data_IF_597954360079
#
_entry.id   IF_597954360079
#
_cell.length_a   1.000
_cell.length_b   1.000
_cell.length_c   1.000
_cell.angle_alpha   90.00
_cell.angle_beta   90.00
_cell.angle_gamma   90.00
#
_symmetry.space_group_name_H-M   'P 1'
#
loop_
_entity.id
_entity.type
_entity.pdbx_description
1 polymer ?
#
# COMPACT_ATOMS: atom_id res chain seq x y z
N UNK A 1 -0.08 26.37 0.26
CA UNK A 1 -0.10 24.94 0.76
C UNK A 1 -0.77 23.57 -0.09
N UNK A 2 -0.27 22.27 -0.07
CA UNK A 2 -0.67 21.46 -1.05
C UNK A 2 -1.27 20.85 -0.10
N UNK A 3 -3.06 20.53 -0.86
CA UNK A 3 -3.73 19.85 0.06
C UNK A 3 -3.23 18.59 0.39
N UNK A 4 -3.68 17.82 1.48
CA UNK A 4 -3.34 16.44 1.83
C UNK A 4 -3.94 15.73 1.29
N UNK A 5 -4.72 15.92 0.60
CA UNK A 5 -5.47 14.47 -0.06
C UNK A 5 -4.37 14.59 -1.97
N UNK A 6 -4.02 15.71 -1.84
CA UNK A 6 -3.13 15.99 -3.53
C UNK A 6 -1.72 14.83 -2.36
N UNK A 7 -1.13 15.59 -1.50
CA UNK A 7 -0.14 15.04 -1.04
C UNK A 7 0.20 13.62 -1.19
N UNK A 8 -1.04 12.91 -0.47
CA UNK A 8 -1.11 11.74 -0.57
C UNK A 8 -1.47 10.60 -1.88
N UNK A 9 -1.94 11.33 -3.03
CA UNK A 9 -1.87 10.94 -4.34
C UNK A 9 -0.71 10.93 -5.04
N UNK A 10 0.27 12.01 -4.67
CA UNK A 10 1.21 12.11 -5.09
C UNK A 10 1.90 11.27 -4.66
N UNK A 11 2.01 10.87 -3.44
CA UNK A 11 3.03 9.84 -2.82
C UNK A 11 2.36 8.78 -3.06
N UNK A 12 1.01 8.07 -3.48
CA UNK A 12 0.69 7.19 -3.85
C UNK A 12 1.58 6.50 -5.17
N UNK A 13 1.42 7.80 -6.40
CA UNK A 13 1.68 7.59 -7.58
C UNK A 13 3.50 7.47 -7.40
N UNK A 14 3.95 7.95 -6.71
CA UNK A 14 5.94 8.22 -6.52
C UNK A 14 6.10 6.94 -5.94
N UNK A 15 5.42 6.27 -4.93
CA UNK A 15 5.63 4.71 -4.65
C UNK A 15 5.46 3.78 -5.86
N UNK A 16 4.23 3.32 -6.11
CA UNK A 16 3.81 2.55 -7.08
C UNK A 16 4.20 2.59 -8.39
N UNK A 17 4.34 3.88 -9.15
CA UNK A 17 4.74 3.71 -10.11
C UNK A 17 6.32 3.22 -10.53
N UNK A 18 7.22 3.78 -10.07
CA UNK A 18 8.68 2.97 -9.99
C UNK A 18 8.49 1.18 -9.58
N UNK A 19 8.19 1.34 -8.21
CA UNK A 19 7.90 -0.24 -8.46
C UNK A 19 7.41 -1.46 -9.10
N UNK A 20 6.37 -0.79 -10.14
CA UNK A 20 5.79 -1.06 -10.92
C UNK A 20 7.03 -1.60 -12.22
N UNK A 21 7.76 -0.02 -12.67
CA UNK A 21 8.71 0.08 -13.58
C UNK A 21 9.67 -0.79 -13.54
N UNK A 22 9.73 -1.08 -12.20
CA UNK A 22 11.27 -1.77 -11.54
C UNK A 22 11.26 -3.18 -11.94
N UNK A 23 9.53 -3.87 -11.45
CA UNK A 23 9.18 -4.99 -11.43
C UNK A 23 9.28 -5.47 -12.70
N UNK A 24 8.59 -4.80 -13.42
CA UNK A 24 8.39 -4.90 -14.97
C UNK A 24 9.30 -4.87 -15.91
N UNK A 25 11.00 -4.21 -15.71
CA UNK A 25 11.81 -4.05 -16.69
C UNK A 25 12.48 -5.70 -15.69
N UNK A 26 12.50 -6.18 -14.24
CA UNK A 26 12.83 -7.58 -13.85
C UNK A 26 12.55 -8.67 -14.56
N UNK A 27 10.86 -8.32 -14.97
CA UNK A 27 10.15 -9.81 -15.79
C UNK A 27 10.66 -9.70 -17.10
N UNK A 28 11.04 -8.58 -17.55
CA UNK A 28 11.42 -8.83 -19.14
C UNK A 28 12.73 -8.97 -19.66
N UNK A 29 13.58 -8.48 -18.30
CA UNK A 29 15.17 -9.08 -18.36
C UNK A 29 14.99 -10.46 -18.27
N UNK A 30 14.16 -11.24 -17.46
CA UNK A 30 14.15 -12.51 -16.78
C UNK A 30 13.64 -13.59 -18.46
N UNK A 31 12.57 -12.80 -19.18
CA UNK A 31 12.17 -13.46 -20.37
C UNK A 31 12.98 -13.20 -21.41
N UNK A 32 13.71 -12.01 -21.64
CA UNK A 32 14.97 -11.88 -22.79
C UNK A 32 16.10 -12.97 -22.56
N UNK A 33 15.91 -13.71 -21.42
CA UNK A 33 17.26 -14.50 -20.70
C UNK A 33 18.51 -13.66 -20.93
N UNK A 34 19.86 -14.11 -21.72
CA UNK A 34 21.08 -13.86 -21.70
C UNK A 34 21.48 -12.50 -22.24
N UNK A 35 20.43 -12.18 -23.02
CA UNK A 35 20.25 -11.05 -23.80
C UNK A 35 19.68 -9.71 -22.92
N UNK A 36 19.35 -9.99 -22.02
CA UNK A 36 19.10 -9.26 -20.70
C UNK A 36 20.57 -9.01 -19.62
N UNK A 37 21.44 -9.96 -19.75
CA UNK A 37 22.69 -9.44 -19.04
C UNK A 37 23.92 -8.85 -19.95
N UNK A 38 24.01 -8.50 -20.99
CA UNK A 38 24.71 -8.17 -21.77
C UNK A 38 24.70 -6.55 -21.86
N UNK A 39 26.25 -6.19 -21.40
CA UNK A 39 25.92 -4.42 -20.86
C UNK A 39 26.10 -3.75 -21.70
N UNK A 40 25.72 -3.67 -23.22
CA UNK A 40 25.11 -3.17 -24.65
C UNK A 40 23.57 -3.34 -24.55
N UNK A 41 22.91 -4.42 -23.95
CA UNK A 41 21.86 -4.73 -24.13
C UNK A 41 20.48 -2.83 -23.51
N UNK A 42 19.79 -2.12 -24.06
CA UNK A 42 18.62 -1.83 -23.53
C UNK A 42 18.42 -2.37 -21.82
N UNK A 43 18.66 -3.15 -21.04
CA UNK A 43 18.27 -3.71 -19.88
C UNK A 43 20.04 -3.76 -18.93
N UNK A 44 20.62 -2.65 -19.43
CA UNK A 44 22.27 -2.31 -19.11
C UNK A 44 22.06 -1.67 -17.70
N UNK A 45 23.45 -0.57 -17.75
CA UNK A 45 23.32 -0.07 -15.92
C UNK A 45 22.41 1.47 -16.69
N UNK A 46 21.68 1.78 -17.59
CA UNK A 46 21.33 2.51 -17.70
C UNK A 46 19.80 2.70 -17.32
N UNK A 47 18.81 1.82 -17.08
CA UNK A 47 18.22 1.01 -16.68
C UNK A 47 18.21 1.26 -14.80
N UNK A 48 19.60 1.28 -14.54
CA UNK A 48 19.49 1.60 -12.67
C UNK A 48 19.33 3.28 -11.96
N UNK A 49 18.50 4.10 -13.05
CA UNK A 49 18.47 4.96 -12.49
C UNK A 49 16.77 4.97 -12.52
N UNK A 50 15.97 3.89 -12.89
CA UNK A 50 14.81 3.68 -12.20
C UNK A 50 14.77 3.48 -11.11
N UNK A 51 16.04 2.46 -10.07
CA UNK A 51 16.22 2.41 -9.00
C UNK A 51 16.48 3.63 -8.84
N UNK A 52 16.94 4.33 -8.36
CA UNK A 52 17.31 5.52 -8.14
C UNK A 52 15.93 6.60 -8.09
N UNK A 53 14.81 6.34 -8.80
CA UNK A 53 13.63 6.81 -8.17
C UNK A 53 12.64 6.05 -7.62
N UNK A 54 13.11 4.97 -6.72
CA UNK A 54 13.09 4.87 -4.77
C UNK A 54 13.37 5.60 -4.23
N UNK A 55 14.51 6.34 -4.61
CA UNK A 55 15.12 6.72 -3.31
C UNK A 55 15.38 8.29 -2.98
N UNK A 56 15.17 8.76 -4.86
CA UNK A 56 14.49 10.34 -4.92
C UNK A 56 13.49 10.90 -4.87
N UNK A 57 13.42 12.28 -3.98
CA UNK A 57 12.11 12.89 -3.37
C UNK A 57 11.75 12.26 -2.20
N UNK A 58 12.66 11.20 -1.36
CA UNK A 58 12.00 10.81 -0.21
C UNK A 58 11.65 9.22 -0.26
N UNK A 59 12.03 8.14 -0.02
CA UNK A 59 12.57 6.89 0.46
C UNK A 59 11.19 6.58 0.00
N UNK A 60 10.93 5.45 -0.19
CA UNK A 60 9.48 5.13 -0.71
C UNK A 60 8.77 4.23 0.58
N UNK A 61 9.40 3.60 0.79
CA UNK A 61 9.24 2.76 2.48
C UNK A 61 9.06 3.84 3.82
N UNK A 62 9.77 4.88 3.71
CA UNK A 62 9.37 6.04 4.18
C UNK A 62 7.88 6.86 3.81
N UNK A 63 7.97 6.95 2.84
CA UNK A 63 7.00 7.53 2.05
C UNK A 63 5.32 6.86 2.67
N UNK A 64 5.84 5.40 2.52
CA UNK A 64 4.22 4.61 2.70
C UNK A 64 4.09 4.49 4.08
N UNK A 65 5.18 4.68 4.93
CA UNK A 65 4.77 4.69 7.02
C UNK A 65 3.89 6.34 6.64
N UNK A 66 4.16 7.33 6.20
CA UNK A 66 3.67 8.49 6.28
C UNK A 66 1.98 8.44 5.73
N UNK A 67 2.04 7.78 4.68
CA UNK A 67 0.92 7.79 4.02
C UNK A 67 0.15 6.77 5.15
N UNK A 68 0.44 5.87 6.11
CA UNK A 68 -0.38 4.84 6.81
C UNK A 68 -0.77 5.86 7.89
N UNK A 69 0.58 6.46 8.33
CA UNK A 69 0.40 7.24 9.91
C UNK A 69 -0.91 8.46 9.42
N UNK A 70 -1.14 8.83 8.65
CA UNK A 70 -2.10 9.70 8.21
C UNK A 70 -3.68 9.06 7.97
N UNK A 71 -3.52 7.87 7.45
CA UNK A 71 -4.92 7.20 7.32
C UNK A 71 -5.20 6.79 9.01
N UNK A 72 -4.41 6.07 10.11
CA UNK A 72 -4.42 5.68 11.02
C UNK A 72 -4.85 7.08 12.45
N UNK A 73 -4.28 8.48 11.54
CA UNK A 73 -4.95 9.90 12.33
C UNK A 73 -6.17 9.94 12.22
N UNK A 74 -6.64 9.78 10.70
CA UNK A 74 -7.95 10.18 10.00
C UNK A 74 -8.89 9.41 10.81
N UNK A 75 -8.47 7.58 11.54
CA UNK A 75 -8.83 7.00 12.16
C UNK A 75 -9.21 6.98 13.50
N UNK A 76 -8.44 8.17 14.87
CA UNK A 76 -7.88 8.32 15.55
C UNK A 76 -9.30 8.07 16.85
N UNK A 77 -10.48 8.34 16.19
CA UNK A 77 -11.65 8.20 16.66
C UNK A 77 -12.54 7.28 17.38
N UNK A 78 -13.36 6.96 18.35
CA UNK A 78 -14.68 6.31 17.63
C UNK A 78 -15.56 6.11 17.00
N UNK A 79 -16.15 7.04 16.58
CA UNK A 79 -16.79 7.61 15.25
C UNK A 79 -16.23 6.63 14.06
N UNK A 80 -15.04 7.32 13.79
CA UNK A 80 -14.39 6.66 12.31
C UNK A 80 -14.35 4.96 12.33
N UNK A 81 -13.58 4.79 13.41
CA UNK A 81 -13.55 3.24 13.53
C UNK A 81 -14.82 2.37 13.56
N UNK A 82 -15.82 2.75 14.09
CA UNK A 82 -17.27 2.12 14.10
C UNK A 82 -17.41 2.36 12.34
N UNK A 83 -17.07 3.35 11.76
CA UNK A 83 -17.82 3.39 10.31
C UNK A 83 -16.93 2.48 9.73
N UNK A 84 -15.35 2.42 9.97
CA UNK A 84 -14.47 1.47 9.18
C UNK A 84 -14.77 0.10 9.48
N UNK A 85 -15.21 -0.54 10.32
CA UNK A 85 -15.66 -1.51 10.98
C UNK A 85 -17.07 -2.31 10.37
N UNK A 86 -18.18 -1.33 10.27
CA UNK A 86 -18.91 -1.48 10.02
C UNK A 86 -19.13 -1.08 7.87
N UNK A 87 -18.17 -0.61 7.70
CA UNK A 87 -17.83 -0.49 5.64
C UNK A 87 -17.27 -2.20 5.46
N UNK A 88 -16.28 -2.93 6.60
CA UNK A 88 -15.34 -4.22 6.10
C UNK A 88 -16.82 -5.20 6.16
N UNK A 89 -17.77 -4.74 7.41
CA UNK A 89 -19.22 -6.24 7.64
C UNK A 89 -19.44 -5.99 6.46
N UNK A 90 -20.24 -4.43 6.10
CA UNK A 90 -21.37 -4.82 5.18
C UNK A 90 -21.04 -5.06 3.89
N UNK A 91 -19.63 -4.54 3.47
CA UNK A 91 -19.03 -4.90 1.86
C UNK A 91 -18.56 -6.95 2.07
N UNK A 92 -17.97 -7.11 3.58
CA UNK A 92 -18.27 -8.97 3.38
C UNK A 92 -19.80 -9.29 3.42
N UNK A 93 -20.52 -8.75 4.15
CA UNK A 93 -22.19 -9.18 3.67
C UNK A 93 -22.84 -9.20 2.74
N UNK A 94 -22.65 -7.95 1.71
CA UNK A 94 -23.19 -8.10 0.81
C UNK A 94 -22.57 -8.56 -1.06
N UNK A 95 -21.67 -9.64 -0.57
CA UNK A 95 -21.19 -10.31 -1.42
C UNK A 95 -20.32 -9.66 -2.41
N UNK A 96 -20.67 -8.20 -2.84
CA UNK A 96 -20.03 -7.64 -3.90
C UNK A 96 -18.40 -6.69 -3.84
N UNK A 97 -17.46 -7.80 -3.84
CA UNK A 97 -16.43 -8.09 -3.80
C UNK A 97 -16.03 -8.25 -5.83
N UNK A 98 -16.23 -6.82 -6.61
CA UNK A 98 -15.37 -6.52 -7.65
C UNK A 98 -14.84 -5.53 -7.58
N UNK A 99 -14.17 -5.05 -8.22
CA UNK A 99 -13.40 -4.13 -8.89
C UNK A 99 -13.40 -3.22 -7.28
N UNK A 100 -13.15 -2.31 -7.86
CA UNK A 100 -12.74 -1.00 -6.87
C UNK A 100 -13.35 -0.96 -5.72
N UNK A 101 -14.56 -2.26 -5.14
CA UNK A 101 -14.90 -1.89 -4.13
C UNK A 101 -13.88 -3.23 -3.10
N UNK A 102 -13.35 -4.33 -4.17
CA UNK A 102 -12.53 -5.07 -3.22
C UNK A 102 -11.28 -4.60 -3.16
N UNK A 103 -10.49 -3.50 -3.76
CA UNK A 103 -9.35 -3.06 -2.83
C UNK A 103 -9.72 -2.07 -1.99
N UNK A 104 -11.11 -1.49 -1.88
CA UNK A 104 -11.27 -0.53 -1.14
C UNK A 104 -11.94 -1.85 0.50
N UNK A 105 -12.45 -1.99 0.34
CA UNK A 105 -12.56 -3.34 1.79
C UNK A 105 -11.20 -3.94 2.16
N UNK A 106 -9.93 -4.55 1.16
CA UNK A 106 -8.84 -5.12 1.52
C UNK A 106 -8.36 -4.01 2.35
N UNK A 107 -8.51 -2.61 1.51
CA UNK A 107 -7.49 -1.60 2.80
C UNK A 107 -7.47 -1.96 3.61
N UNK A 108 -9.03 -1.16 3.59
CA UNK A 108 -9.96 -1.09 5.39
C UNK A 108 -9.92 -2.34 6.42
N UNK A 109 -9.68 -3.87 5.75
CA UNK A 109 -9.55 -5.04 6.42
C UNK A 109 -7.93 -4.53 7.07
N UNK A 110 -6.91 -4.43 5.87
CA UNK A 110 -5.27 -4.20 6.46
C UNK A 110 -5.86 -3.09 7.79
N UNK A 111 -6.05 -2.11 7.24
CA UNK A 111 -6.64 -0.65 8.05
C UNK A 111 -6.97 -1.55 9.86
N UNK A 112 -8.24 -2.36 9.49
CA UNK A 112 -8.83 -2.77 10.97
C UNK A 112 -7.64 -3.56 11.58
N UNK A 113 -7.14 -4.72 11.11
CA UNK A 113 -6.04 -5.37 11.62
C UNK A 113 -4.83 -4.69 11.86
N UNK A 114 -4.38 -3.81 11.26
CA UNK A 114 -3.19 -2.81 11.65
C UNK A 114 -3.59 -2.48 13.18
N UNK A 115 -4.64 -1.77 13.20
CA UNK A 115 -5.10 -1.24 15.00
C UNK A 115 -5.59 -2.09 15.30
N UNK A 116 -5.90 -3.11 15.53
CA UNK A 116 -5.98 -4.37 16.52
C UNK A 116 -4.48 -4.28 16.48
N UNK A 117 -3.69 -5.00 15.74
CA UNK A 117 -2.00 -5.14 16.18
C UNK A 117 -1.50 -4.49 16.63
N UNK A 118 -1.82 -3.03 16.58
CA UNK A 118 -0.79 -1.92 17.07
C UNK A 118 -1.14 -2.29 18.76
N UNK A 119 -2.80 -1.76 18.88
CA UNK A 119 -2.96 -1.47 20.20
C UNK A 119 -2.63 -3.15 20.85
N UNK A 120 -2.94 -4.46 20.67
CA UNK A 120 -2.43 -5.70 21.47
C UNK A 120 -1.09 -5.05 21.88
N UNK A 121 0.04 -4.78 20.58
CA UNK A 121 1.71 -4.79 21.25
C UNK A 121 1.37 -3.62 22.19
N UNK A 122 0.89 -2.24 22.08
CA UNK A 122 0.88 -1.22 23.27
C UNK A 122 0.60 -1.69 23.87
N UNK A 123 -0.58 -2.41 24.49
CA UNK A 123 -1.21 -2.98 25.40
C UNK A 123 -0.32 -4.08 26.47
N UNK A 124 0.52 -4.77 25.48
CA UNK A 124 1.43 -5.90 26.18
C UNK A 124 3.09 -5.37 26.72
N UNK A 125 3.23 -4.17 25.54
CA UNK A 125 4.37 -3.79 26.39
C UNK A 125 4.14 -2.61 27.77
N UNK A 126 2.73 -1.95 27.84
CA UNK A 126 2.20 -1.01 28.76
C UNK A 126 2.19 -2.32 29.96
N UNK A 127 1.44 -3.46 29.81
CA UNK A 127 1.47 -4.84 30.92
C UNK A 127 2.77 -4.73 31.64
N UNK A 128 4.15 -5.00 31.03
CA UNK A 128 5.57 -4.76 31.56
C UNK A 128 6.20 -3.40 31.99
N UNK A 129 5.38 -2.76 31.99
CA UNK A 129 6.18 -1.21 32.77
C UNK A 129 6.96 -0.02 31.65
N UNK A 130 6.19 -0.71 30.62
CA UNK A 130 7.43 -0.41 29.20
C UNK A 130 6.61 1.27 28.93
N UNK A 131 7.38 2.47 29.21
CA UNK A 131 6.81 3.92 28.49
C UNK A 131 6.30 3.64 27.49
N UNK A 132 4.97 4.80 27.25
CA UNK A 132 3.70 4.68 26.56
C UNK A 132 4.83 4.89 24.74
N UNK A 133 5.11 6.21 24.61
CA UNK A 133 6.47 6.87 24.22
C UNK A 133 6.97 5.43 23.12
N UNK A 134 8.17 5.27 24.27
CA UNK A 134 8.51 3.68 23.54
C UNK A 134 7.74 2.19 23.11
N UNK A 135 6.76 1.96 23.48
CA UNK A 135 5.84 0.91 23.58
C UNK A 135 5.19 1.16 22.57
N UNK A 136 4.97 2.13 21.44
CA UNK A 136 4.20 2.97 20.74
C UNK A 136 5.18 2.97 19.43
N UNK A 137 6.60 2.97 19.51
CA UNK A 137 7.59 2.79 18.46
C UNK A 137 7.80 1.31 18.68
N UNK A 138 7.62 0.41 19.50
CA UNK A 138 8.58 -1.08 19.30
C UNK A 138 6.97 -1.41 18.84
N UNK A 139 5.98 -1.16 18.83
CA UNK A 139 4.80 -1.94 18.36
C UNK A 139 4.57 -1.66 17.06
N UNK A 140 4.98 0.04 16.38
CA UNK A 140 5.21 0.37 15.42
C UNK A 140 5.87 -0.56 14.21
N UNK A 141 7.37 -0.52 14.75
CA UNK A 141 8.10 -1.63 14.28
C UNK A 141 7.88 -2.73 14.24
N UNK A 142 7.03 -3.65 14.82
CA UNK A 142 6.96 -4.82 14.84
C UNK A 142 5.64 -4.96 14.00
N UNK A 143 5.04 -4.22 13.93
CA UNK A 143 3.78 -4.04 12.59
C UNK A 143 4.32 -3.98 11.33
N UNK A 144 5.51 -3.73 11.56
CA UNK A 144 6.10 -2.80 10.25
C UNK A 144 5.46 -3.41 8.28
N UNK A 145 5.81 -4.95 8.39
CA UNK A 145 5.25 -5.98 7.18
C UNK A 145 4.06 -5.33 7.04
N UNK A 146 2.91 -5.23 7.99
CA UNK A 146 1.57 -5.03 7.96
C UNK A 146 1.47 -3.49 7.98
N UNK A 147 1.90 -2.31 8.22
CA UNK A 147 2.05 -1.31 7.81
C UNK A 147 2.43 -1.05 5.87
N UNK A 148 3.09 -1.63 5.78
CA UNK A 148 3.55 -1.78 4.07
C UNK A 148 2.13 -1.87 3.28
N UNK A 149 1.87 -3.37 4.00
CA UNK A 149 0.63 -4.28 3.16
C UNK A 149 -0.32 -2.98 2.99
N UNK A 150 -0.90 -2.20 4.54
CA UNK A 150 -2.09 -1.10 4.30
C UNK A 150 -1.91 0.21 3.72
N UNK A 151 -0.03 0.83 3.37
CA UNK A 151 0.12 1.60 2.70
C UNK A 151 0.01 1.53 0.86
N UNK A 152 0.66 -0.23 0.69
CA UNK A 152 0.25 -0.37 -0.70
C UNK A 152 -1.65 -0.58 -0.86
N UNK A 153 -2.05 -1.28 -0.53
CA UNK A 153 -3.67 -1.14 -0.62
C UNK A 153 -4.50 -0.68 -0.79
N UNK A 154 -4.06 1.04 -0.03
CA UNK A 154 -4.12 2.33 -0.22
C UNK A 154 -3.58 3.31 -1.31
N UNK A 155 -2.76 2.71 -1.59
CA UNK A 155 -2.07 3.53 -2.89
C UNK A 155 -2.85 2.78 -4.11
N UNK A 156 -3.25 1.65 -4.04
CA UNK A 156 -3.50 0.94 -5.41
C UNK A 156 -5.24 1.01 -5.56
N UNK A 157 -5.78 1.02 -4.37
CA UNK A 157 -6.85 2.09 -4.10
C UNK A 157 -7.19 3.19 -4.89
N UNK A 158 -6.36 4.23 -4.45
CA UNK A 158 -6.01 5.48 -4.89
C UNK A 158 -6.08 5.59 -6.63
N UNK A 159 -4.51 5.03 -6.86
CA UNK A 159 -4.57 4.83 -8.31
C UNK A 159 -5.87 4.77 -9.21
N UNK A 160 -6.44 3.42 -8.78
CA UNK A 160 -7.68 2.68 -9.50
C UNK A 160 -8.65 3.69 -9.26
N UNK A 161 -8.97 4.03 -8.54
CA UNK A 161 -10.24 5.15 -8.48
C UNK A 161 -9.92 6.50 -8.84
N UNK A 162 -8.97 6.65 -9.15
CA UNK A 162 -8.31 7.94 -9.59
C UNK A 162 -8.93 7.69 -11.54
N UNK A 163 -7.87 6.73 -11.78
CA UNK A 163 -7.93 6.09 -13.31
C UNK A 163 -9.57 6.13 -13.52
N UNK A 164 -10.41 5.05 -12.93
CA UNK A 164 -11.36 5.13 -13.20
C UNK A 164 -12.32 6.59 -12.84
N UNK A 165 -12.30 7.34 -12.60
CA UNK A 165 -13.15 8.49 -12.51
C UNK A 165 -12.40 9.22 -13.36
N UNK A 166 -11.86 9.53 -14.47
CA UNK A 166 -11.42 10.08 -15.34
C UNK A 166 -11.09 9.48 -16.38
N UNK A 167 -11.07 7.95 -16.51
CA UNK A 167 -10.95 7.51 -18.24
C UNK A 167 -12.44 6.20 -18.12
N UNK A 168 -13.20 6.38 -16.80
CA UNK A 168 -14.69 5.60 -16.52
C UNK A 168 -14.24 4.00 -16.28
N UNK A 169 -15.01 3.30 -16.10
CA UNK A 169 -15.01 1.64 -16.26
C UNK A 169 -14.64 0.59 -17.89
N UNK A 170 -13.28 0.24 -17.56
CA UNK A 170 -12.80 -0.36 -18.71
C UNK A 170 -13.16 -1.85 -18.27
N UNK A 171 -12.52 -2.55 -19.46
CA UNK A 171 -11.99 -4.10 -19.22
C UNK A 171 -10.73 -3.99 -18.32
N UNK A 172 -10.03 -2.87 -19.62
CA UNK A 172 -8.70 -2.80 -19.18
C UNK A 172 -8.31 -2.36 -17.27
N UNK A 173 -9.06 -1.58 -17.10
CA UNK A 173 -9.14 -1.01 -15.57
C UNK A 173 -9.53 -2.33 -14.60
N UNK A 174 -10.63 -3.03 -15.07
CA UNK A 174 -11.07 -3.97 -14.26
C UNK A 174 -10.25 -5.15 -13.89
N UNK A 175 -8.87 -5.32 -15.42
CA UNK A 175 -7.89 -6.19 -15.12
C UNK A 175 -6.75 -5.48 -14.32
N UNK A 176 -6.37 -4.29 -14.57
CA UNK A 176 -5.59 -3.61 -13.50
C UNK A 176 -6.06 -3.68 -11.94
N UNK A 177 -7.34 -3.59 -12.03
CA UNK A 177 -7.81 -4.17 -10.67
C UNK A 177 -7.94 -5.22 -9.71
N UNK A 178 -7.90 -6.63 -10.39
CA UNK A 178 -7.97 -7.66 -10.37
C UNK A 178 -5.82 -7.83 -10.26
N UNK A 179 -5.48 -7.48 -11.15
CA UNK A 179 -3.79 -7.89 -10.45
C UNK A 179 -3.77 -7.03 -9.53
N UNK A 180 -4.02 -5.94 -9.14
CA UNK A 180 -3.67 -5.18 -7.72
C UNK A 180 -4.01 -6.22 -6.67
N UNK A 181 -5.24 -6.52 -6.85
CA UNK A 181 -5.98 -7.11 -5.57
C UNK A 181 -5.21 -8.26 -5.92
N UNK A 182 -4.87 -8.84 -6.17
CA UNK A 182 -3.99 -10.45 -6.14
C UNK A 182 -2.88 -9.96 -5.77
N UNK A 183 -1.91 -8.78 -5.95
CA UNK A 183 -0.71 -8.53 -5.25
C UNK A 183 -0.70 -7.82 -4.07
N UNK A 184 -1.78 -7.68 -3.16
CA UNK A 184 -2.40 -7.25 -2.47
C UNK A 184 -3.07 -8.69 -1.76
N UNK A 185 -3.11 -9.51 -2.21
CA UNK A 185 -3.33 -10.95 -1.07
C UNK A 185 -1.91 -12.14 -1.14
N UNK A 186 -1.77 -11.95 -1.92
CA UNK A 186 -0.46 -12.56 -2.16
C UNK A 186 0.89 -11.82 -1.27
N UNK A 187 0.64 -10.64 -0.66
CA UNK A 187 1.24 -10.95 0.62
C UNK A 187 1.14 -11.54 2.30
N UNK A 188 -0.23 -12.27 1.98
CA UNK A 188 -0.78 -13.17 3.09
C UNK A 188 -0.49 -14.30 2.84
N UNK A 189 0.34 -14.50 2.23
CA UNK A 189 0.10 -16.06 1.87
C UNK A 189 1.73 -17.27 2.58
N UNK A 190 2.37 -15.96 3.36
CA UNK A 190 4.07 -16.49 3.76
C UNK A 190 3.83 -16.05 5.30
#
# INVERSE_FOLDING_TARGET
EVPRELATLIAAAKVEAPELAIKSISLLRRDVGAFGLMAGSPFGPANDIILCCRFAEGDSRVLQQMMVRDILRAHSGLRPLVGLALRVVGAWLSGAMHGSAKLAYLRDQHVLRLIWVLWRYVREARSRGVKAARAETDAWLRAGDLVYDVAKAHAQHLIHSTVVRHFGRSADTELFCSISALDCQLCHAH
#
